data_IF_746693425341
#
_entry.id   IF_746693425341
#
_cell.length_a   1.000
_cell.length_b   1.000
_cell.length_c   1.000
_cell.angle_alpha   90.00
_cell.angle_beta   90.00
_cell.angle_gamma   90.00
#
_symmetry.space_group_name_H-M   'P 1'
#
loop_
_entity.id
_entity.type
_entity.pdbx_description
1 polymer ?
#
# COMPACT_ATOMS: atom_id res chain seq x y z
N UNK A 1 -8.04 7.12 12.55
CA UNK A 1 -6.60 6.47 12.96
C UNK A 1 -5.62 7.62 12.19
N UNK A 2 -4.45 7.46 13.04
CA UNK A 2 -3.04 7.90 12.79
C UNK A 2 -2.68 7.55 11.83
N UNK A 3 -2.03 8.46 11.14
CA UNK A 3 -1.50 8.02 9.89
C UNK A 3 -0.18 9.16 9.73
N UNK A 4 0.74 8.78 8.63
CA UNK A 4 1.33 9.51 7.74
C UNK A 4 1.23 10.18 6.92
N UNK A 5 0.80 10.92 6.42
CA UNK A 5 -0.04 11.78 5.65
C UNK A 5 1.33 12.96 4.80
N UNK A 6 1.38 12.83 3.89
CA UNK A 6 2.27 13.92 2.79
C UNK A 6 1.44 15.02 2.86
N UNK A 7 1.94 16.37 2.85
CA UNK A 7 1.29 17.70 2.90
C UNK A 7 1.94 18.35 1.51
N UNK A 8 1.40 19.53 1.51
CA UNK A 8 1.16 20.46 0.23
C UNK A 8 2.47 20.58 -0.47
N UNK A 9 3.62 20.54 -0.03
CA UNK A 9 4.70 20.39 -0.48
C UNK A 9 5.62 18.71 -0.23
N UNK A 10 5.13 17.75 0.13
CA UNK A 10 5.57 16.47 -0.09
C UNK A 10 6.01 15.63 1.14
N UNK A 11 6.21 16.74 2.14
CA UNK A 11 6.60 16.56 3.57
C UNK A 11 5.68 15.30 3.89
N UNK A 12 6.06 14.05 5.14
CA UNK A 12 5.61 13.48 5.22
C UNK A 12 5.17 14.28 6.93
N UNK A 13 3.82 13.98 7.06
CA UNK A 13 3.32 14.55 8.83
C UNK A 13 2.55 13.87 9.12
N UNK A 14 2.32 13.72 10.41
CA UNK A 14 1.31 13.07 11.38
C UNK A 14 0.25 13.34 11.21
N UNK A 15 -0.56 12.74 11.17
CA UNK A 15 -2.31 12.88 10.69
C UNK A 15 -3.57 12.30 11.55
N UNK A 16 -4.68 12.86 11.97
CA UNK A 16 -5.18 11.82 12.10
C UNK A 16 -6.58 11.64 10.72
N UNK A 17 -6.61 10.65 10.30
CA UNK A 17 -7.68 10.55 9.26
C UNK A 17 -8.75 9.53 9.09
N UNK A 18 -9.99 9.25 8.58
CA UNK A 18 -10.94 8.56 8.84
C UNK A 18 -10.19 7.10 8.33
N UNK A 19 -10.82 6.08 9.17
CA UNK A 19 -11.05 4.38 9.20
C UNK A 19 -11.28 4.49 7.28
N UNK A 20 -10.72 3.52 6.95
CA UNK A 20 -11.60 3.17 5.30
C UNK A 20 -12.75 2.30 5.66
N UNK A 21 -13.30 2.68 4.70
CA UNK A 21 -14.73 2.20 4.57
C UNK A 21 -15.04 1.17 3.24
N UNK A 22 -14.31 1.06 3.02
CA UNK A 22 -14.20 0.30 1.16
C UNK A 22 -14.80 -1.53 1.43
N UNK A 23 -14.60 -1.57 0.29
CA UNK A 23 -14.73 -3.47 0.17
C UNK A 23 -13.95 -4.41 0.80
N UNK A 24 -12.80 -3.99 0.90
CA UNK A 24 -11.67 -4.87 1.39
C UNK A 24 -11.49 -5.39 2.68
N UNK A 25 -10.93 -6.60 3.18
CA UNK A 25 -10.18 -6.44 4.38
C UNK A 25 -10.08 -5.82 5.16
N UNK A 26 -10.74 -5.24 6.47
CA UNK A 26 -9.70 -4.38 7.24
C UNK A 26 -8.63 -5.53 8.11
N UNK A 27 -7.47 -4.31 8.29
CA UNK A 27 -6.50 -4.97 9.01
C UNK A 27 -5.37 -4.37 9.72
N UNK A 28 -4.56 -4.72 11.11
CA UNK A 28 -4.04 -3.64 11.76
C UNK A 28 -2.64 -4.39 11.18
N UNK A 29 -1.97 -2.96 10.84
CA UNK A 29 -0.52 -2.66 10.80
C UNK A 29 0.68 -3.21 11.66
N UNK A 30 0.53 -4.15 11.39
CA UNK A 30 1.93 -4.52 12.46
C UNK A 30 3.63 -3.75 12.56
N UNK A 31 3.89 -3.90 10.81
CA UNK A 31 5.04 -3.00 10.89
C UNK A 31 4.52 -2.48 9.21
N UNK A 32 5.44 -1.39 8.76
CA UNK A 32 5.84 -1.12 7.28
C UNK A 32 7.12 -0.53 7.09
N UNK A 33 7.30 -1.56 5.80
CA UNK A 33 8.76 -1.13 5.42
C UNK A 33 8.57 0.31 4.70
N UNK A 34 9.89 0.58 4.79
CA UNK A 34 10.34 2.20 3.56
C UNK A 34 11.07 1.94 2.78
N UNK A 35 10.45 1.72 1.14
CA UNK A 35 11.16 1.60 0.52
C UNK A 35 11.48 2.65 -0.16
N UNK A 36 12.37 2.16 -1.35
CA UNK A 36 13.36 3.69 -2.41
C UNK A 36 12.33 4.26 -3.09
N UNK A 37 11.52 3.35 -3.57
CA UNK A 37 9.87 4.15 -4.26
C UNK A 37 9.15 5.06 -3.44
N UNK A 38 8.84 4.87 -1.77
CA UNK A 38 8.43 5.86 -1.17
C UNK A 38 9.22 7.09 -1.30
N UNK A 39 10.56 6.97 -0.86
CA UNK A 39 11.08 8.02 -0.91
C UNK A 39 11.22 8.58 -1.85
N UNK A 40 11.64 8.09 -3.30
CA UNK A 40 11.05 8.82 -4.83
C UNK A 40 9.57 9.46 -4.42
N UNK A 41 9.01 9.39 -4.01
CA UNK A 41 7.21 9.73 -3.93
C UNK A 41 7.19 10.99 -3.19
N UNK A 42 8.41 11.51 -2.07
CA UNK A 42 8.27 12.51 -1.29
C UNK A 42 8.74 13.73 -2.05
N UNK A 43 7.87 14.92 -1.97
CA UNK A 43 8.18 16.03 -2.78
C UNK A 43 6.79 15.70 -3.84
N UNK A 44 6.63 14.80 -4.90
CA UNK A 44 6.15 14.20 -6.00
C UNK A 44 4.29 14.18 -5.58
N UNK A 45 4.43 12.83 -4.93
CA UNK A 45 3.26 12.41 -4.86
C UNK A 45 2.02 13.48 -4.11
N UNK A 46 0.24 13.33 -4.46
CA UNK A 46 -0.52 14.38 -3.92
C UNK A 46 -0.38 14.81 -2.43
N UNK A 47 -0.80 15.85 -2.32
CA UNK A 47 -1.21 16.03 -0.32
C UNK A 47 -2.17 15.58 -0.25
N UNK A 48 -2.13 14.39 0.75
CA UNK A 48 -3.17 13.81 1.16
C UNK A 48 -2.53 12.22 1.04
N UNK A 49 -1.62 11.94 0.50
CA UNK A 49 -1.18 10.80 0.09
C UNK A 49 -0.81 10.18 1.41
N UNK A 50 -1.21 9.01 1.43
CA UNK A 50 -0.52 7.38 2.63
C UNK A 50 0.16 7.03 2.18
N UNK A 51 1.60 6.71 1.51
CA UNK A 51 2.25 5.77 1.16
C UNK A 51 2.39 4.70 1.94
N UNK A 52 3.54 4.05 1.77
CA UNK A 52 3.83 2.11 2.28
C UNK A 52 3.04 1.21 1.31
N UNK A 53 4.14 0.18 1.18
CA UNK A 53 3.32 -0.89 0.33
C UNK A 53 4.09 -2.60 0.87
N UNK A 54 4.96 -2.33 2.06
CA UNK A 54 5.56 -3.46 2.83
C UNK A 54 4.82 -3.30 3.91
N UNK A 55 4.21 -4.32 3.67
CA UNK A 55 3.25 -4.27 5.12
C UNK A 55 3.01 -5.70 5.77
N UNK A 56 3.41 -6.12 6.92
CA UNK A 56 2.77 -6.97 7.83
C UNK A 56 1.90 -6.36 8.55
N UNK A 57 0.58 -6.98 8.54
CA UNK A 57 -0.63 -7.13 9.45
C UNK A 57 -1.04 -7.94 10.35
N UNK A 58 -2.05 -7.86 11.15
CA UNK A 58 -2.93 -8.73 11.47
C UNK A 58 -4.44 -8.81 11.09
N UNK A 59 -4.77 -9.69 10.44
CA UNK A 59 -6.41 -10.24 10.58
C UNK A 59 -7.15 -9.99 11.68
N UNK A 60 -8.07 -9.49 11.76
CA UNK A 60 -9.74 -9.85 12.68
C UNK A 60 -9.49 -11.11 13.59
N UNK A 61 -9.49 -12.13 13.02
CA UNK A 61 -8.73 -13.58 13.62
C UNK A 61 -7.85 -13.65 13.80
N UNK A 62 -6.86 -13.03 14.03
CA UNK A 62 -5.59 -12.66 14.68
C UNK A 62 -4.46 -13.16 14.08
N UNK A 63 -4.54 -13.81 12.67
CA UNK A 63 -3.34 -14.32 11.44
C UNK A 63 -2.42 -12.95 11.48
N UNK A 64 -1.37 -13.26 11.52
CA UNK A 64 0.13 -12.25 10.69
C UNK A 64 -0.45 -12.66 8.90
N UNK A 65 -0.17 -11.66 8.51
CA UNK A 65 0.23 -11.63 7.17
C UNK A 65 0.51 -10.55 6.27
N UNK A 66 1.44 -10.88 5.09
CA UNK A 66 2.43 -9.93 4.39
C UNK A 66 1.00 -9.70 3.07
N UNK A 67 0.80 -8.24 3.38
CA UNK A 67 0.20 -7.61 1.95
C UNK A 67 0.74 -7.62 0.91
N UNK A 68 0.00 -7.94 -0.32
CA UNK A 68 0.50 -7.80 -1.90
C UNK A 68 -0.14 -6.47 -1.94
N UNK A 69 0.77 -5.48 -2.68
CA UNK A 69 0.18 -4.20 -2.94
C UNK A 69 0.70 -4.32 -4.41
N UNK A 70 0.50 -5.69 -5.51
CA UNK A 70 0.86 -5.96 -6.68
C UNK A 70 -0.20 -6.90 -7.17
N UNK A 71 -1.33 -6.77 -8.18
CA UNK A 71 -1.82 -8.01 -8.27
C UNK A 71 -1.54 -8.33 -10.19
N UNK A 72 -1.29 -9.18 -10.11
CA UNK A 72 -1.02 -9.61 -11.50
C UNK A 72 -2.50 -10.58 -12.16
N UNK A 73 -2.96 -9.96 -13.68
CA UNK A 73 -4.23 -10.38 -14.33
C UNK A 73 -4.16 -12.29 -13.88
N UNK A 74 -3.08 -13.03 -13.89
CA UNK A 74 -2.89 -14.24 -14.26
C UNK A 74 -3.11 -14.83 -15.72
N UNK A 75 -3.37 -13.79 -16.52
CA UNK A 75 -3.98 -14.30 -18.00
C UNK A 75 -3.26 -13.67 -19.52
N UNK A 76 -2.44 -13.06 -19.31
CA UNK A 76 -1.26 -12.31 -20.24
C UNK A 76 -0.03 -13.26 -20.76
N UNK A 77 0.42 -13.24 -21.24
CA UNK A 77 1.50 -14.04 -21.55
C UNK A 77 2.37 -14.02 -20.95
N UNK A 78 2.88 -13.20 -20.43
CA UNK A 78 3.79 -12.90 -19.20
C UNK A 78 3.32 -13.80 -17.82
N UNK A 79 2.18 -13.47 -17.42
CA UNK A 79 1.61 -14.24 -16.42
C UNK A 79 1.82 -15.79 -16.77
N UNK A 80 0.91 -16.61 -17.68
CA UNK A 80 1.13 -17.38 -18.06
C UNK A 80 2.54 -18.20 -17.92
N UNK A 81 3.52 -17.60 -18.67
CA UNK A 81 5.58 -17.60 -18.86
C UNK A 81 5.46 -17.74 -17.17
N UNK A 82 5.29 -17.71 -16.02
CA UNK A 82 5.28 -17.42 -14.99
C UNK A 82 6.03 -15.85 -14.34
N UNK A 83 5.80 -15.21 -14.98
CA UNK A 83 6.67 -13.76 -14.94
C UNK A 83 5.58 -12.85 -14.32
N UNK A 84 4.61 -13.04 -13.18
CA UNK A 84 3.90 -12.65 -12.55
C UNK A 84 4.65 -11.00 -12.57
N UNK A 85 5.48 -10.64 -11.91
CA UNK A 85 6.36 -9.56 -11.51
C UNK A 85 6.45 -8.68 -12.55
N UNK A 86 6.18 -8.76 -14.04
CA UNK A 86 6.24 -8.28 -15.15
C UNK A 86 4.48 -8.54 -15.92
N UNK A 87 3.54 -8.41 -15.32
CA UNK A 87 2.55 -8.55 -15.97
C UNK A 87 2.09 -7.32 -16.44
N UNK A 88 1.83 -7.36 -17.79
CA UNK A 88 1.27 -6.24 -18.77
C UNK A 88 -0.07 -5.60 -17.73
N UNK A 89 -1.23 -6.13 -17.21
CA UNK A 89 -2.01 -5.82 -17.05
C UNK A 89 -2.45 -5.73 -15.18
N UNK A 90 -0.68 -4.86 -14.69
CA UNK A 90 -0.50 -4.90 -13.30
C UNK A 90 -0.87 -3.39 -12.69
N UNK A 91 -1.38 -4.32 -11.47
CA UNK A 91 -2.49 -3.46 -11.06
C UNK A 91 -1.91 -2.73 -9.41
N UNK A 92 -0.91 -2.09 -9.37
CA UNK A 92 -0.34 -1.75 -7.76
C UNK A 92 -1.31 -1.01 -7.23
N UNK A 93 -2.65 -0.72 -6.84
CA UNK A 93 -3.27 -0.03 -5.25
C UNK A 93 -4.31 -1.31 -4.48
N UNK A 94 -3.64 -1.82 -3.97
CA UNK A 94 -4.63 -2.50 -2.98
C UNK A 94 -4.17 -2.55 -1.69
N UNK A 95 -3.70 -1.84 -1.25
CA UNK A 95 -3.92 -1.36 0.18
C UNK A 95 -4.08 -0.05 0.62
N UNK A 96 -5.46 0.14 0.89
CA UNK A 96 -6.05 1.42 1.54
C UNK A 96 -5.59 1.85 2.80
N UNK A 97 -5.47 3.50 3.42
CA UNK A 97 -5.18 4.35 2.41
C UNK A 97 -3.39 4.59 1.72
N UNK A 98 -2.77 3.22 2.61
CA UNK A 98 -1.28 3.12 2.47
C UNK A 98 -0.58 2.49 3.86
N UNK A 99 0.02 1.75 3.85
CA UNK A 99 1.06 1.06 5.08
C UNK A 99 1.50 2.18 5.82
N UNK A 100 1.38 3.36 6.10
CA UNK A 100 1.92 4.31 7.08
C UNK A 100 0.57 4.56 7.34
N UNK A 101 -0.63 3.89 7.68
CA UNK A 101 -2.06 4.29 8.24
C UNK A 101 -1.95 3.60 9.74
#
# INVERSE_FOLDING_TARGET
MRAIVLDGAGAPQLAEIPEPDGAGQLVRILACGLCGSDVEKLGRAPAGSVLGHEVVAQTEDGRRVALVHHLSCGRCERCRAGHESTCEEFRAETIEPGGFA
#
